data_IF_556647950122
#
_entry.id   IF_556647950122
#
_cell.length_a   1.000
_cell.length_b   1.000
_cell.length_c   1.000
_cell.angle_alpha   90.00
_cell.angle_beta   90.00
_cell.angle_gamma   90.00
#
_symmetry.space_group_name_H-M   'P 1'
#
loop_
_entity.id
_entity.type
_entity.pdbx_description
1 polymer ?
#
# COMPACT_ATOMS: atom_id res chain seq x y z
N UNK A 1 6.34 -3.14 17.65
CA UNK A 1 6.40 -2.38 16.33
C UNK A 1 5.06 -2.54 15.78
N UNK A 2 5.10 -1.47 15.36
CA UNK A 2 3.43 -1.06 14.23
C UNK A 2 4.06 -1.74 13.24
N UNK A 3 2.91 -2.13 12.40
CA UNK A 3 2.57 -2.30 11.03
C UNK A 3 2.19 -1.22 10.33
N UNK A 4 2.81 -0.96 8.99
CA UNK A 4 2.43 0.00 8.50
C UNK A 4 1.94 -0.69 6.89
N UNK A 5 0.77 -0.51 6.41
CA UNK A 5 0.30 -1.23 5.57
C UNK A 5 0.93 -0.05 4.29
N UNK A 6 1.14 -0.82 2.84
CA UNK A 6 0.74 0.01 1.76
C UNK A 6 1.04 -0.29 0.55
N UNK A 7 1.36 0.07 -0.56
CA UNK A 7 2.10 -0.01 -1.82
C UNK A 7 3.01 0.86 -2.97
N UNK A 8 3.60 0.39 -3.59
CA UNK A 8 4.31 0.96 -4.30
C UNK A 8 3.95 0.78 -5.93
N UNK A 9 3.40 2.30 -6.21
CA UNK A 9 2.40 2.47 -7.41
C UNK A 9 3.80 2.76 -8.71
N UNK A 10 3.84 2.13 -9.09
CA UNK A 10 4.20 2.55 -11.04
C UNK A 10 3.34 2.98 -11.85
N UNK A 11 3.14 4.07 -12.41
CA UNK A 11 2.45 4.47 -13.24
C UNK A 11 2.79 4.42 -14.80
N UNK A 12 1.64 3.96 -15.48
CA UNK A 12 1.82 3.99 -16.63
C UNK A 12 2.37 5.41 -17.65
N UNK A 13 2.44 6.49 -17.35
CA UNK A 13 1.89 8.07 -17.76
C UNK A 13 2.92 8.48 -16.89
N UNK A 14 3.58 8.64 -15.93
CA UNK A 14 4.19 9.10 -15.02
C UNK A 14 5.85 8.69 -14.74
N UNK A 15 7.12 8.69 -14.98
CA UNK A 15 8.07 8.64 -14.56
C UNK A 15 8.38 8.51 -12.78
N UNK A 16 7.46 9.51 -12.22
CA UNK A 16 7.04 9.53 -10.72
C UNK A 16 6.55 7.89 -10.12
N UNK A 17 7.12 7.52 -9.29
CA UNK A 17 6.48 6.30 -8.44
C UNK A 17 5.94 6.81 -7.22
N UNK A 18 5.35 6.13 -6.37
CA UNK A 18 4.63 6.52 -5.46
C UNK A 18 4.39 5.44 -4.54
N UNK A 19 4.97 6.03 -3.27
CA UNK A 19 4.95 5.18 -1.80
C UNK A 19 3.71 5.37 -1.48
N UNK A 20 2.48 4.42 -1.53
CA UNK A 20 1.08 4.82 -0.60
C UNK A 20 0.50 4.53 0.54
N UNK A 21 0.66 5.15 1.12
CA UNK A 21 -0.04 4.04 2.37
C UNK A 21 -1.20 5.10 2.70
N UNK A 22 -1.88 4.08 3.35
CA UNK A 22 -3.51 4.26 4.15
C UNK A 22 -3.34 5.16 5.60
N UNK A 23 -4.02 6.07 5.46
CA UNK A 23 -4.09 6.46 7.19
C UNK A 23 -4.98 6.31 7.53
N UNK A 24 -6.44 5.42 7.25
CA UNK A 24 -7.40 4.69 7.72
C UNK A 24 -7.70 3.76 7.07
N UNK A 25 -9.45 3.14 7.29
CA UNK A 25 -9.76 2.22 6.95
C UNK A 25 -10.04 2.53 5.39
N UNK A 26 -10.55 3.35 5.45
CA UNK A 26 -11.36 4.02 4.17
C UNK A 26 -10.44 4.13 2.95
N UNK A 27 -9.06 4.89 3.33
CA UNK A 27 -8.10 4.94 2.56
C UNK A 27 -7.09 3.57 1.85
N UNK A 28 -7.79 2.49 3.00
CA UNK A 28 -7.21 1.17 2.91
C UNK A 28 -8.00 0.44 1.79
N UNK A 29 -9.21 0.70 1.99
CA UNK A 29 -10.43 0.34 0.89
C UNK A 29 -10.08 0.99 -0.43
N UNK A 30 -9.85 2.17 -0.35
CA UNK A 30 -9.46 2.68 -2.25
C UNK A 30 -8.26 2.61 -2.45
N UNK A 31 -7.38 2.10 -1.86
CA UNK A 31 -5.67 1.48 -2.19
C UNK A 31 -5.98 0.21 -2.44
N UNK A 32 -6.89 -0.39 -2.28
CA UNK A 32 -7.52 -1.88 -2.63
C UNK A 32 -8.05 -1.69 -3.91
N UNK A 33 -8.94 -0.68 -4.43
CA UNK A 33 -10.03 -0.32 -5.12
C UNK A 33 -8.70 0.00 -6.14
N UNK A 34 -8.06 0.61 -6.24
CA UNK A 34 -6.97 1.39 -6.91
C UNK A 34 -5.97 0.31 -7.39
N UNK A 35 -5.44 -1.13 -6.82
CA UNK A 35 -4.89 -1.82 -6.99
C UNK A 35 -5.80 -2.86 -8.02
N UNK A 36 -7.02 -3.49 -7.63
CA UNK A 36 -7.38 -4.19 -8.32
C UNK A 36 -8.15 -3.59 -9.77
N UNK A 37 -8.33 -2.13 -9.64
CA UNK A 37 -8.80 -1.70 -11.17
C UNK A 37 -7.64 -1.60 -12.00
N UNK A 38 -6.29 -1.58 -11.51
CA UNK A 38 -4.82 -2.09 -12.16
C UNK A 38 -4.65 -3.19 -12.41
N UNK A 39 -5.03 -3.94 -11.81
CA UNK A 39 -4.75 -5.27 -11.83
C UNK A 39 -5.46 -5.84 -13.16
N UNK A 40 -6.62 -5.86 -12.98
CA UNK A 40 -8.26 -6.04 -14.48
C UNK A 40 -7.45 -5.49 -15.80
N UNK A 41 -6.83 -4.42 -15.73
CA UNK A 41 -6.67 -3.87 -16.83
C UNK A 41 -5.32 -4.68 -17.73
N UNK A 42 -4.78 -5.26 -16.71
CA UNK A 42 -3.78 -5.96 -17.39
C UNK A 42 -3.27 -7.43 -17.01
N UNK A 43 -2.16 -8.37 -18.01
CA UNK A 43 -2.19 -9.36 -17.55
C UNK A 43 -1.93 -10.05 -16.66
N UNK A 44 -1.86 -11.30 -16.59
CA UNK A 44 -1.64 -11.81 -15.09
C UNK A 44 0.19 -11.68 -14.46
N UNK A 45 0.91 -10.89 -13.44
CA UNK A 45 1.70 -10.51 -13.45
C UNK A 45 1.88 -9.19 -13.16
N UNK A 46 1.09 -8.49 -14.08
CA UNK A 46 1.41 -6.54 -14.15
C UNK A 46 0.18 -6.30 -13.66
N UNK A 47 0.17 -4.81 -13.55
CA UNK A 47 -0.39 -3.95 -13.00
C UNK A 47 -0.33 -2.20 -13.80
N UNK A 48 -1.85 -1.85 -14.46
CA UNK A 48 -2.03 -0.54 -15.12
C UNK A 48 -2.54 0.49 -14.43
N UNK A 49 -1.73 1.20 -14.08
CA UNK A 49 -2.67 2.67 -12.88
C UNK A 49 -2.52 3.57 -14.43
N UNK A 50 -2.70 4.72 -14.28
CA UNK A 50 -2.45 5.81 -14.74
C UNK A 50 -2.87 7.04 -13.40
N UNK A 51 -2.26 8.69 -13.80
CA UNK A 51 -2.14 9.59 -12.76
C UNK A 51 -3.68 9.49 -12.53
N UNK A 52 -4.54 9.78 -13.48
CA UNK A 52 -6.06 9.88 -13.29
C UNK A 52 -6.77 8.96 -12.30
N UNK A 53 -6.29 7.50 -12.12
CA UNK A 53 -6.49 6.56 -11.42
C UNK A 53 -5.72 7.41 -9.66
N UNK A 54 -4.47 7.27 -10.01
CA UNK A 54 -4.53 8.16 -8.48
C UNK A 54 -4.93 9.18 -7.92
N UNK A 55 -5.70 10.25 -9.01
CA UNK A 55 -5.84 11.46 -8.53
C UNK A 55 -7.66 11.33 -7.95
N UNK A 56 -7.85 10.11 -8.80
CA UNK A 56 -9.48 9.76 -7.75
C UNK A 56 -9.39 9.02 -6.72
N UNK A 57 -8.97 7.89 -6.30
CA UNK A 57 -8.46 6.89 -5.56
C UNK A 57 -7.44 7.10 -4.60
N UNK A 58 -6.88 8.36 -4.78
CA UNK A 58 -5.80 8.58 -3.47
C UNK A 58 -5.98 9.19 -2.85
N UNK A 59 -7.13 9.91 -2.43
CA UNK A 59 -8.21 10.23 -0.92
C UNK A 59 -7.33 9.54 0.57
N UNK A 60 -6.84 10.14 1.12
CA UNK A 60 -6.40 10.10 2.56
C UNK A 60 -5.38 8.60 2.14
N UNK A 61 -4.44 8.83 1.24
CA UNK A 61 -3.27 7.88 1.57
C UNK A 61 -2.36 9.16 1.53
N UNK A 62 -1.26 8.83 2.51
CA UNK A 62 -0.03 9.41 2.26
C UNK A 62 0.79 9.54 1.33
N UNK A 63 1.01 9.71 0.30
CA UNK A 63 1.86 9.73 -0.55
C UNK A 63 3.53 10.35 -1.14
N UNK A 64 4.52 9.36 -1.00
CA UNK A 64 5.91 9.49 -1.32
C UNK A 64 6.06 9.33 -2.32
N UNK A 65 6.17 10.47 -3.21
CA UNK A 65 6.98 10.48 -4.62
C UNK A 65 8.18 10.19 -4.39
N UNK A 66 8.57 9.48 -5.71
CA UNK A 66 9.97 8.38 -6.01
C UNK A 66 10.36 9.12 -7.15
N UNK A 67 10.77 10.07 -7.34
CA UNK A 67 11.06 10.77 -8.75
C UNK A 67 12.26 9.76 -9.52
N UNK A 68 12.40 9.34 -10.79
CA UNK A 68 13.76 9.25 -11.70
C UNK A 68 14.67 9.72 -10.63
N UNK A 69 16.25 9.09 -10.98
CA UNK A 69 17.42 9.21 -10.47
C UNK A 69 17.70 10.76 -10.72
N UNK A 70 17.88 11.65 -9.93
CA UNK A 70 18.07 13.39 -10.51
C UNK A 70 19.24 13.44 -10.81
N UNK A 71 20.34 12.54 -10.87
CA UNK A 71 22.22 12.45 -11.53
C UNK A 71 21.93 11.52 -12.40
N UNK A 72 20.99 10.70 -12.82
CA UNK A 72 20.84 10.24 -14.48
C UNK A 72 21.13 11.27 -15.46
N UNK A 73 22.03 11.11 -16.75
CA UNK A 73 22.27 11.77 -17.52
C UNK A 73 20.96 12.21 -18.27
N UNK A 74 20.14 11.34 -18.31
CA UNK A 74 18.55 11.69 -19.06
C UNK A 74 17.35 12.08 -18.32
N UNK A 75 17.69 12.42 -16.52
CA UNK A 75 16.53 12.70 -15.82
C UNK A 75 16.57 13.98 -15.70
N UNK A 76 17.52 15.01 -16.27
CA UNK A 76 17.53 16.63 -16.45
C UNK A 76 18.00 17.02 -18.06
N UNK A 77 17.81 16.49 -18.81
CA UNK A 77 18.25 16.73 -20.29
C UNK A 77 17.39 17.68 -20.61
N UNK A 78 17.19 19.21 -20.40
CA UNK A 78 16.24 20.23 -20.93
C UNK A 78 16.37 19.78 -22.08
N UNK A 79 15.25 19.34 -22.53
CA UNK A 79 14.46 19.74 -24.32
C UNK A 79 14.08 20.51 -24.19
N UNK A 80 14.64 22.22 -24.34
CA UNK A 80 14.24 23.68 -24.94
C UNK A 80 12.98 23.67 -25.20
N UNK A 81 12.10 23.48 -23.97
CA UNK A 81 10.56 23.64 -24.72
C UNK A 81 9.79 22.49 -23.46
N UNK A 82 10.32 21.24 -22.90
CA UNK A 82 9.44 20.86 -21.94
C UNK A 82 10.26 20.75 -20.51
N UNK A 83 9.25 20.94 -19.95
CA UNK A 83 9.65 21.57 -18.29
C UNK A 83 9.68 20.09 -17.87
N UNK A 84 10.67 20.02 -16.31
CA UNK A 84 10.65 19.08 -15.46
C UNK A 84 9.47 18.11 -15.58
N UNK A 85 9.24 16.96 -16.00
CA UNK A 85 7.87 16.33 -15.88
C UNK A 85 7.68 15.24 -14.59
N UNK A 86 8.65 15.55 -14.10
CA UNK A 86 8.66 14.54 -12.54
C UNK A 86 7.99 15.88 -11.79
N UNK A 87 8.63 17.68 -11.87
CA UNK A 87 7.87 18.33 -11.17
C UNK A 87 6.43 19.18 -11.38
N UNK A 88 5.96 18.46 -12.62
CA UNK A 88 4.94 18.63 -12.85
C UNK A 88 3.67 17.83 -12.59
N UNK A 89 4.14 16.77 -12.64
CA UNK A 89 3.61 15.35 -11.77
C UNK A 89 3.68 15.33 -10.61
N UNK A 90 4.51 15.38 -9.49
CA UNK A 90 4.68 15.76 -7.90
C UNK A 90 3.52 16.72 -8.09
N UNK A 91 3.82 17.98 -8.31
CA UNK A 91 2.98 19.54 -8.01
C UNK A 91 1.59 19.42 -8.22
N UNK A 92 1.15 18.44 -9.17
CA UNK A 92 -0.50 18.04 -9.71
C UNK A 92 -0.73 17.42 -8.20
N UNK A 93 -0.13 16.37 -7.89
CA UNK A 93 -0.80 15.06 -7.02
C UNK A 93 -0.29 16.26 -5.66
N UNK A 94 0.43 16.90 -5.44
CA UNK A 94 0.78 18.00 -4.11
C UNK A 94 -0.53 18.90 -4.12
N UNK A 95 -1.00 19.72 -5.42
CA UNK A 95 -2.29 20.40 -5.51
C UNK A 95 -3.33 19.69 -4.88
N UNK A 96 -3.68 18.29 -5.43
CA UNK A 96 -4.69 17.56 -5.34
C UNK A 96 -5.27 16.91 -3.95
N UNK A 97 -3.59 16.87 -3.23
CA UNK A 97 -3.41 15.86 -1.94
C UNK A 97 -2.78 16.91 -0.97
N UNK A 98 -3.23 18.60 -1.00
CA UNK A 98 -2.75 19.16 0.52
C UNK A 98 -2.27 18.21 1.74
N UNK A 99 -1.18 18.49 1.90
CA UNK A 99 -0.73 18.03 3.21
C UNK A 99 -0.39 16.32 3.38
N UNK A 100 -0.49 15.40 2.23
CA UNK A 100 -0.90 14.24 2.21
C UNK A 100 0.19 13.62 1.01
N UNK A 101 1.47 14.46 0.49
CA UNK A 101 2.51 14.62 -0.48
C UNK A 101 3.53 15.25 -0.19
N UNK A 102 4.86 13.71 0.20
CA UNK A 102 6.08 14.00 0.21
C UNK A 102 7.15 13.89 -0.75
N UNK A 103 8.39 14.45 -0.78
CA UNK A 103 9.45 14.06 -1.74
C UNK A 103 10.02 13.19 -1.05
N UNK A 104 10.22 11.40 -1.80
CA UNK A 104 11.47 10.69 -0.78
C UNK A 104 12.99 10.80 -1.23
N UNK A 105 13.59 10.46 -0.49
CA UNK A 105 15.02 10.71 -0.88
C UNK A 105 15.52 9.06 -0.67
N UNK A 106 15.85 8.15 -1.43
CA UNK A 106 16.67 7.03 -1.28
C UNK A 106 17.73 7.69 -2.00
N UNK A 107 18.65 6.73 -1.23
CA UNK A 107 19.87 6.16 -1.41
C UNK A 107 20.28 5.27 -2.65
N UNK A 108 21.15 5.43 -3.54
CA UNK A 108 21.71 4.37 -4.26
C UNK A 108 23.08 3.86 -3.73
N UNK A 109 23.40 4.66 -3.19
CA UNK A 109 24.72 3.71 -2.12
C UNK A 109 26.26 3.94 -3.29
N UNK A 110 26.00 4.54 -4.22
CA UNK A 110 26.89 4.87 -5.25
C UNK A 110 28.09 5.73 -4.90
N UNK A 111 27.97 6.57 -3.75
CA UNK A 111 28.90 7.59 -3.36
C UNK A 111 28.50 8.83 -3.57
N UNK A 112 27.43 8.73 -4.46
CA UNK A 112 26.94 10.60 -5.06
C UNK A 112 25.48 10.83 -3.85
N UNK A 113 25.53 10.29 -3.19
CA UNK A 113 23.57 10.15 -2.05
C UNK A 113 23.66 11.52 -1.42
N UNK A 114 24.62 11.97 -1.52
CA UNK A 114 24.64 13.76 -0.80
C UNK A 114 24.22 14.35 -1.75
N UNK A 115 24.83 14.69 -3.25
CA UNK A 115 24.33 15.07 -4.26
C UNK A 115 22.99 14.96 -4.54
N UNK A 116 22.69 13.95 -4.46
CA UNK A 116 21.45 13.37 -4.87
C UNK A 116 20.38 13.97 -3.76
N UNK A 117 20.56 14.07 -2.72
CA UNK A 117 19.86 14.47 -1.84
C UNK A 117 19.80 15.97 -1.67
N UNK A 118 20.67 16.97 -2.23
CA UNK A 118 21.21 18.28 -2.28
C UNK A 118 19.47 18.39 -3.59
N UNK A 119 19.88 17.94 -4.76
CA UNK A 119 18.87 17.90 -5.74
C UNK A 119 17.54 17.92 -5.72
N UNK A 120 17.48 16.60 -4.55
CA UNK A 120 15.69 16.31 -4.03
C UNK A 120 15.29 17.08 -2.97
N UNK A 121 16.00 17.90 -2.31
CA UNK A 121 15.87 18.85 -1.68
C UNK A 121 15.37 20.37 -2.14
N UNK A 122 16.26 20.54 -3.41
CA UNK A 122 16.11 21.81 -4.59
C UNK A 122 14.75 21.34 -5.05
N UNK A 123 14.32 20.19 -5.51
CA UNK A 123 13.03 19.45 -6.02
C UNK A 123 12.09 20.13 -4.54
N UNK A 124 12.11 18.92 -3.69
CA UNK A 124 10.96 19.57 -2.97
C UNK A 124 10.70 20.50 -2.42
N UNK A 125 11.30 21.85 -2.17
CA UNK A 125 11.17 23.41 -2.05
C UNK A 125 10.61 23.54 -3.27
N UNK A 126 11.09 23.43 -4.59
CA UNK A 126 10.37 23.87 -5.22
C UNK A 126 9.18 23.43 -5.74
N UNK A 127 8.52 22.24 -5.56
CA UNK A 127 7.00 21.71 -5.43
C UNK A 127 6.81 21.77 -4.32
N UNK A 128 7.12 23.00 -3.33
CA UNK A 128 6.13 23.12 -1.98
C UNK A 128 5.98 22.05 -0.80
N UNK A 129 6.78 21.07 -0.88
CA UNK A 129 6.99 19.65 -0.10
C UNK A 129 7.96 19.69 0.64
N UNK A 130 7.33 18.96 1.66
CA UNK A 130 8.88 18.48 2.41
C UNK A 130 9.30 17.00 1.78
N UNK A 131 10.50 16.90 2.24
CA UNK A 131 12.03 15.81 1.88
C UNK A 131 11.68 14.51 3.07
N UNK A 132 11.17 13.37 3.15
CA UNK A 132 11.15 12.56 3.74
C UNK A 132 11.75 10.94 3.18
N UNK A 133 12.99 10.89 4.28
CA UNK A 133 14.12 10.05 4.04
C UNK A 133 13.56 8.22 4.19
N UNK A 134 13.81 7.95 2.70
CA UNK A 134 13.73 6.07 2.69
C UNK A 134 14.29 5.23 1.97
N UNK A 135 14.44 3.95 2.72
CA UNK A 135 15.36 3.26 2.48
C UNK A 135 15.50 2.20 1.31
N UNK A 136 14.57 2.26 0.46
CA UNK A 136 14.28 1.51 -0.93
C UNK A 136 14.91 -0.01 -0.82
N UNK A 137 14.55 -0.65 0.26
CA UNK A 137 14.77 -1.76 1.14
C UNK A 137 14.33 -2.62 0.36
N UNK A 138 15.50 -4.14 -0.08
CA UNK A 138 15.34 -5.06 -0.83
C UNK A 138 15.35 -6.43 -0.17
N UNK A 139 15.81 -6.24 0.76
CA UNK A 139 16.62 -7.32 1.77
C UNK A 139 17.00 -7.21 3.64
N UNK A 140 16.86 -7.95 4.61
CA UNK A 140 16.59 -7.65 6.00
C UNK A 140 18.09 -7.34 6.23
N UNK A 141 19.06 -8.12 5.55
CA UNK A 141 20.49 -8.13 5.18
C UNK A 141 21.54 -8.13 4.42
N UNK A 142 22.42 -7.47 4.48
CA UNK A 142 23.51 -7.37 3.46
C UNK A 142 23.93 -8.92 2.56
N UNK A 143 24.10 -9.61 3.56
CA UNK A 143 24.98 -11.32 2.63
C UNK A 143 23.20 -11.53 2.37
N UNK A 144 22.54 -11.47 2.19
CA UNK A 144 21.31 -11.80 1.22
C UNK A 144 21.00 -11.32 -0.04
N UNK A 145 22.37 -10.31 -0.50
CA UNK A 145 22.55 -9.73 -1.83
C UNK A 145 22.59 -11.29 -2.88
N UNK A 146 23.36 -12.15 -2.60
CA UNK A 146 23.68 -13.36 -3.53
C UNK A 146 22.52 -14.02 -3.73
N UNK A 147 21.27 -14.11 -2.85
CA UNK A 147 20.14 -14.60 -3.16
C UNK A 147 19.03 -13.38 -3.80
N UNK A 148 19.06 -12.25 -3.30
CA UNK A 148 18.71 -11.29 -4.50
C UNK A 148 19.11 -11.40 -5.68
N UNK A 149 20.19 -11.80 -6.07
CA UNK A 149 20.76 -11.76 -7.55
C UNK A 149 20.22 -13.02 -8.22
N UNK A 150 20.10 -14.24 -7.47
CA UNK A 150 19.45 -15.28 -8.03
C UNK A 150 18.17 -14.94 -8.34
N UNK A 151 17.02 -14.38 -6.93
CA UNK A 151 16.05 -14.13 -7.13
C UNK A 151 15.33 -12.94 -8.57
N UNK A 152 16.30 -11.97 -8.83
CA UNK A 152 16.47 -11.34 -10.45
C UNK A 152 16.87 -12.28 -11.58
N UNK A 153 17.39 -13.12 -11.36
CA UNK A 153 18.13 -14.25 -12.82
C UNK A 153 16.56 -14.85 -12.84
N UNK A 154 15.90 -15.76 -11.67
CA UNK A 154 14.99 -16.08 -11.92
C UNK A 154 13.71 -15.26 -12.85
N UNK A 155 13.59 -13.82 -12.21
CA UNK A 155 12.37 -13.12 -12.69
C UNK A 155 13.14 -12.64 -14.60
N UNK A 156 14.16 -12.60 -14.32
CA UNK A 156 15.08 -11.83 -16.05
C UNK A 156 14.96 -13.40 -16.82
N UNK A 157 14.78 -14.39 -16.33
CA UNK A 157 15.12 -15.17 -17.18
C UNK A 157 16.56 -15.76 -17.70
N UNK A 158 17.35 -15.01 -16.65
CA UNK A 158 18.65 -14.96 -16.97
C UNK A 158 19.86 -16.24 -16.33
N UNK A 159 21.04 -16.18 -16.41
CA UNK A 159 21.43 -16.85 -15.42
C UNK A 159 22.82 -15.88 -14.65
N UNK A 160 23.49 -16.41 -13.25
CA UNK A 160 24.66 -15.42 -12.75
C UNK A 160 25.35 -15.02 -13.33
N UNK A 161 25.89 -15.81 -14.17
CA UNK A 161 26.83 -15.14 -15.14
C UNK A 161 26.59 -14.33 -16.47
N UNK A 162 25.12 -14.43 -16.23
CA UNK A 162 24.81 -13.52 -17.47
C UNK A 162 23.61 -12.35 -17.01
N UNK A 163 23.62 -11.87 -15.97
CA UNK A 163 22.67 -10.97 -15.27
C UNK A 163 23.31 -9.78 -15.73
N UNK A 164 24.65 -9.61 -15.53
CA UNK A 164 25.04 -8.10 -15.74
C UNK A 164 24.80 -7.35 -15.20
N UNK A 165 24.20 -5.74 -15.20
CA UNK A 165 23.84 -4.72 -15.13
C UNK A 165 22.99 -4.74 -14.27
N UNK A 166 21.99 -5.84 -14.40
CA UNK A 166 21.20 -6.14 -13.29
C UNK A 166 21.16 -6.40 -11.83
N UNK A 167 22.29 -6.84 -11.82
CA UNK A 167 22.72 -7.47 -10.35
C UNK A 167 23.07 -6.04 -9.55
N UNK A 168 22.60 -6.26 -8.42
CA UNK A 168 23.04 -5.33 -7.03
C UNK A 168 24.28 -5.11 -7.36
N UNK A 169 24.78 -3.64 -7.21
CA UNK A 169 25.92 -3.39 -6.89
C UNK A 169 26.82 -3.53 -5.84
N UNK A 170 26.01 -3.37 -4.50
CA UNK A 170 26.59 -3.60 -3.14
C UNK A 170 25.03 -4.37 -2.45
N UNK A 171 25.36 -4.80 -0.85
CA UNK A 171 24.58 -5.09 -0.11
C UNK A 171 23.84 -3.96 0.56
N UNK A 172 23.66 -2.89 0.23
CA UNK A 172 23.39 -1.50 1.12
C UNK A 172 21.85 -1.67 0.45
N UNK A 173 20.68 -2.21 -0.16
CA UNK A 173 19.42 -2.15 -0.11
C UNK A 173 19.06 -2.95 0.63
N UNK A 174 19.30 -3.01 2.05
CA UNK A 174 19.04 -3.97 3.40
C UNK A 174 18.54 -2.33 4.56
N UNK A 175 17.96 -3.33 5.33
CA UNK A 175 17.31 -3.09 6.43
C UNK A 175 18.63 -2.29 7.24
N UNK A 176 18.68 -1.19 7.16
CA UNK A 176 19.67 -0.01 8.35
C UNK A 176 19.14 0.24 9.11
N UNK A 177 19.85 0.51 10.52
CA UNK A 177 19.31 0.74 11.83
C UNK A 177 19.10 2.22 11.68
N UNK A 178 18.62 3.02 12.87
CA UNK A 178 18.75 4.55 12.96
C UNK A 178 19.61 5.44 12.41
N UNK A 179 20.51 4.91 13.22
CA UNK A 179 22.05 5.12 13.79
C UNK A 179 22.84 5.50 11.93
N UNK A 180 22.81 4.45 11.38
CA UNK A 180 23.09 4.27 9.98
C UNK A 180 22.36 5.04 8.95
N UNK A 181 21.46 5.23 8.93
CA UNK A 181 20.55 6.20 8.63
C UNK A 181 20.62 7.86 8.65
N UNK A 182 20.74 8.26 10.15
CA UNK A 182 21.32 9.22 10.94
C UNK A 182 22.53 10.10 10.22
N UNK A 183 23.41 8.56 9.97
CA UNK A 183 24.83 9.33 9.43
C UNK A 183 24.92 9.79 7.69
N UNK A 184 24.06 8.76 7.17
CA UNK A 184 23.83 8.88 5.61
C UNK A 184 22.85 10.26 5.57
N UNK A 185 21.72 10.88 6.25
CA UNK A 185 21.22 12.08 6.13
C UNK A 185 21.55 12.93 7.35
N UNK A 186 23.03 12.67 7.21
CA UNK A 186 23.42 13.73 8.35
C UNK A 186 23.14 15.41 8.09
N UNK A 187 23.11 15.77 6.94
CA UNK A 187 22.96 17.18 6.19
C UNK A 187 21.22 17.14 6.16
N UNK A 188 20.61 16.56 6.45
CA UNK A 188 18.92 16.41 6.19
C UNK A 188 18.13 15.96 7.38
N UNK A 189 18.80 15.83 8.73
CA UNK A 189 18.01 15.03 9.52
C UNK A 189 16.59 15.77 9.70
N UNK A 190 16.10 16.61 9.07
CA UNK A 190 14.59 16.72 9.53
C UNK A 190 13.66 15.48 8.40
N UNK A 191 14.40 15.14 7.63
CA UNK A 191 14.00 14.17 6.46
C UNK A 191 13.75 12.77 7.04
N UNK A 192 14.35 12.38 8.02
CA UNK A 192 14.83 11.57 8.97
C UNK A 192 13.50 11.25 10.20
N UNK A 193 13.06 12.80 10.93
CA UNK A 193 12.22 12.97 11.88
C UNK A 193 10.42 12.85 11.06
N UNK A 194 10.48 13.29 9.86
CA UNK A 194 9.32 13.44 8.85
C UNK A 194 8.92 11.40 8.91
N UNK A 195 9.91 10.81 8.67
CA UNK A 195 9.35 9.08 8.68
C UNK A 195 8.92 8.47 9.73
N UNK A 196 9.10 9.36 10.65
CA UNK A 196 8.54 8.96 12.04
C UNK A 196 7.01 9.69 11.98
N UNK A 197 6.77 11.26 11.84
CA UNK A 197 5.77 11.37 11.58
C UNK A 197 4.39 10.96 11.01
N UNK A 198 5.59 10.49 9.69
CA UNK A 198 4.33 9.92 8.62
C UNK A 198 3.70 8.10 8.94
N UNK A 199 4.67 8.02 9.55
CA UNK A 199 4.45 6.74 10.54
C UNK A 199 3.39 6.57 11.49
N UNK A 200 3.34 7.68 12.38
CA UNK A 200 2.80 8.28 13.41
C UNK A 200 0.69 8.26 12.94
N UNK A 201 1.05 9.28 11.43
CA UNK A 201 -0.45 9.33 11.27
C UNK A 201 -0.71 7.70 10.15
N UNK A 202 -0.27 7.13 9.87
CA UNK A 202 -0.70 5.74 9.45
C UNK A 202 -1.51 5.04 10.20
N UNK A 203 -2.73 4.91 10.46
CA UNK A 203 -3.49 4.73 11.70
C UNK A 203 -4.39 3.19 11.42
N UNK A 204 -4.48 2.98 9.93
CA UNK A 204 -4.94 1.93 9.47
C UNK A 204 -3.92 0.74 10.08
N UNK A 205 -4.79 -0.50 10.65
CA UNK A 205 -4.23 -2.06 11.11
C UNK A 205 -5.30 -3.09 10.50
N UNK A 206 -4.77 -4.04 10.03
CA UNK A 206 -5.48 -5.18 9.49
C UNK A 206 -6.27 -5.49 10.51
N UNK A 207 -6.47 -5.33 11.78
CA UNK A 207 -7.47 -5.99 12.79
C UNK A 207 -8.81 -5.10 12.47
N UNK A 208 -8.49 -3.92 11.97
CA UNK A 208 -10.02 -2.97 11.57
C UNK A 208 -10.76 -3.35 10.72
N UNK A 209 -9.98 -4.56 9.81
CA UNK A 209 -10.70 -5.55 9.05
C UNK A 209 -11.61 -6.82 9.31
N UNK A 210 -12.94 -6.03 9.08
CA UNK A 210 -14.33 -7.19 9.83
C UNK A 210 -14.93 -7.91 8.69
N UNK A 211 -16.14 -9.01 9.05
CA UNK A 211 -16.21 -9.69 8.04
C UNK A 211 -17.55 -8.88 7.24
N UNK A 212 -17.75 -8.39 6.45
CA UNK A 212 -18.97 -7.94 6.00
C UNK A 212 -19.50 -9.21 5.12
N UNK A 213 -20.48 -9.54 4.92
CA UNK A 213 -21.44 -10.99 4.78
C UNK A 213 -22.11 -10.22 3.45
N UNK A 214 -22.53 -10.60 2.75
CA UNK A 214 -23.56 -9.66 1.52
C UNK A 214 -25.17 -9.62 2.34
N UNK A 215 -26.03 -8.54 2.27
CA UNK A 215 -26.95 -7.88 2.24
C UNK A 215 -27.48 -9.33 1.95
N UNK A 216 -28.35 -9.91 2.70
CA UNK A 216 -29.54 -10.66 2.71
C UNK A 216 -30.76 -10.85 3.45
N UNK A 217 -30.95 -9.23 3.54
CA UNK A 217 -32.11 -8.73 3.56
C UNK A 217 -33.05 -8.69 2.41
N UNK A 218 -33.93 -9.26 2.53
CA UNK A 218 -34.88 -9.85 1.17
C UNK A 218 -36.50 -8.74 1.90
N UNK A 219 -36.73 -8.17 1.01
CA UNK A 219 -38.56 -7.15 1.15
C UNK A 219 -38.20 -6.80 2.21
N UNK A 220 -37.53 -6.04 2.91
CA UNK A 220 -37.29 -5.40 3.96
C UNK A 220 -37.21 -5.99 5.24
N UNK A 221 -37.66 -7.45 5.48
CA UNK A 221 -36.93 -8.81 6.24
C UNK A 221 -35.48 -9.02 6.70
N UNK A 222 -35.13 -8.25 7.90
CA UNK A 222 -33.99 -8.36 8.38
C UNK A 222 -33.55 -9.67 8.48
N UNK A 223 -32.05 -9.40 8.42
CA UNK A 223 -31.55 -11.21 8.20
C UNK A 223 -31.78 -11.40 9.08
N UNK A 224 -31.59 -11.65 10.49
CA UNK A 224 -32.17 -11.90 11.48
C UNK A 224 -33.11 -12.61 11.59
N UNK A 225 -34.44 -11.75 11.43
CA UNK A 225 -35.57 -11.92 11.58
C UNK A 225 -35.88 -13.93 10.72
N UNK A 226 -35.62 -13.37 9.20
CA UNK A 226 -35.85 -14.40 8.56
C UNK A 226 -34.94 -15.79 8.73
N UNK A 227 -33.63 -15.36 9.07
CA UNK A 227 -33.54 -16.49 10.14
C UNK A 227 -33.92 -17.60 10.83
N UNK A 228 -34.46 -16.98 11.99
CA UNK A 228 -35.86 -16.97 12.98
C UNK A 228 -36.39 -17.84 12.32
N UNK A 229 -37.22 -17.25 11.25
CA UNK A 229 -38.80 -18.06 10.76
C UNK A 229 -38.34 -19.04 10.17
N UNK A 230 -37.41 -19.23 8.88
CA UNK A 230 -36.70 -20.34 8.42
C UNK A 230 -36.41 -21.79 9.45
N UNK A 231 -35.57 -21.21 10.58
CA UNK A 231 -35.19 -21.57 11.71
C UNK A 231 -36.42 -22.68 12.40
N UNK A 232 -37.36 -22.23 12.58
CA UNK A 232 -38.56 -22.42 12.90
C UNK A 232 -39.49 -23.18 12.09
N UNK A 233 -39.47 -22.78 10.28
CA UNK A 233 -40.03 -24.02 9.91
C UNK A 233 -39.13 -24.73 9.25
N UNK A 234 -37.95 -24.93 9.80
CA UNK A 234 -36.94 -26.42 9.98
C UNK A 234 -37.14 -27.07 10.74
N UNK A 235 -37.84 -26.52 11.96
CA UNK A 235 -38.19 -27.53 12.69
C UNK A 235 -39.15 -28.17 13.02
N UNK A 236 -40.25 -27.69 12.25
CA UNK A 236 -41.07 -28.25 12.26
C UNK A 236 -40.79 -29.61 11.28
N UNK A 237 -40.68 -28.93 10.28
CA UNK A 237 -40.31 -30.42 9.09
C UNK A 237 -39.53 -31.01 9.79
N UNK A 238 -38.58 -30.65 10.32
CA UNK A 238 -37.65 -32.20 11.30
C UNK A 238 -38.16 -32.73 12.48
N UNK A 239 -39.15 -32.33 13.26
CA UNK A 239 -39.47 -32.83 14.39
C UNK A 239 -41.28 -32.64 14.24
N UNK A 240 -41.73 -34.08 13.28
CA UNK A 240 -43.39 -33.85 13.01
C UNK A 240 -43.76 -33.88 14.23
N UNK A 241 -43.38 -34.67 15.22
CA UNK A 241 -44.05 -34.79 16.36
C UNK A 241 -43.67 -33.63 17.33
N UNK A 242 -43.06 -32.34 17.22
CA UNK A 242 -42.64 -31.51 18.10
C UNK A 242 -41.16 -31.52 18.10
N UNK A 243 -40.25 -30.95 18.57
CA UNK A 243 -39.02 -31.25 19.37
C UNK A 243 -39.12 -31.17 20.43
N UNK A 244 -38.15 -32.41 21.32
CA UNK A 244 -38.22 -32.51 22.98
C UNK A 244 -38.26 -30.97 23.68
N UNK A 245 -37.65 -30.62 24.93
CA UNK A 245 -37.88 -29.39 25.46
C UNK A 245 -36.45 -28.78 25.21
N UNK A 246 -35.65 -29.54 25.63
CA UNK A 246 -34.18 -29.39 25.01
C UNK A 246 -33.80 -29.25 24.24
N UNK A 247 -34.00 -29.50 22.51
CA UNK A 247 -34.12 -29.20 21.52
C UNK A 247 -34.36 -27.67 21.47
N UNK A 248 -35.90 -27.58 21.72
CA UNK A 248 -36.53 -26.24 21.29
C UNK A 248 -35.65 -25.07 21.96
N UNK A 249 -35.19 -25.21 23.54
CA UNK A 249 -34.22 -24.46 24.20
C UNK A 249 -33.15 -24.08 23.39
N UNK A 250 -32.80 -25.40 22.73
CA UNK A 250 -31.07 -24.90 21.82
C UNK A 250 -30.87 -24.18 20.99
N UNK A 251 -31.88 -24.20 20.11
CA UNK A 251 -32.29 -23.22 19.09
C UNK A 251 -32.65 -21.81 19.28
N UNK A 252 -33.26 -21.40 20.70
CA UNK A 252 -33.15 -20.27 21.01
C UNK A 252 -31.91 -20.00 21.84
N UNK A 253 -31.35 -20.38 22.24
CA UNK A 253 -29.52 -20.30 22.45
C UNK A 253 -28.79 -19.80 21.69
N UNK A 254 -28.80 -20.91 20.32
CA UNK A 254 -28.48 -20.67 19.21
C UNK A 254 -28.50 -19.23 18.11
N UNK A 255 -29.65 -19.69 18.43
CA UNK A 255 -30.56 -18.14 17.40
C UNK A 255 -29.81 -16.83 18.32
N UNK A 256 -29.96 -16.96 19.98
CA UNK A 256 -29.71 -15.20 20.36
C UNK A 256 -28.32 -15.50 20.13
N UNK A 257 -27.19 -16.23 20.17
CA UNK A 257 -25.44 -15.88 19.91
C UNK A 257 -25.34 -15.30 18.42
N UNK A 258 -26.06 -16.46 17.43
CA UNK A 258 -26.09 -15.91 16.21
C UNK A 258 -26.34 -13.63 15.88
N UNK A 259 -27.69 -13.80 16.79
CA UNK A 259 -27.80 -12.29 16.68
C UNK A 259 -26.58 -11.62 17.38
N UNK A 260 -26.33 -11.99 18.66
CA UNK A 260 -25.15 -11.04 19.33
C UNK A 260 -23.82 -10.75 18.71
N UNK A 261 -23.44 -11.98 17.72
CA UNK A 261 -22.35 -12.08 16.44
C UNK A 261 -23.10 -11.33 15.50
N UNK A 262 -23.96 -11.23 15.48
CA UNK A 262 -24.28 -10.62 13.63
C UNK A 262 -24.06 -11.77 12.09
N UNK A 263 -24.75 -12.45 12.97
CA UNK A 263 -24.22 -14.19 11.75
C UNK A 263 -25.19 -14.42 11.21
N UNK A 264 -26.45 -13.61 11.15
CA UNK A 264 -27.31 -14.64 10.38
C UNK A 264 -27.51 -14.35 9.07
N UNK A 265 -26.69 -13.15 7.90
CA UNK A 265 -26.27 -13.15 6.77
C UNK A 265 -25.68 -14.55 6.52
N UNK A 266 -24.80 -15.05 7.54
CA UNK A 266 -23.45 -16.40 6.73
C UNK A 266 -24.53 -17.51 6.65
N UNK A 267 -25.65 -17.94 7.49
CA UNK A 267 -26.33 -19.17 7.89
C UNK A 267 -27.36 -19.38 6.56
N UNK A 268 -28.07 -17.65 6.36
CA UNK A 268 -28.95 -17.52 4.89
C UNK A 268 -28.28 -17.84 3.58
#
# INVERSE_FOLDING_TARGET
PKLIVGARLALSDSAVEWVALPADLAAYSRLSRLLSIGKRRAAKGDCRLDRADLAEWGAGLVLIALPPDVLAPDALAPDPGSGEPALADIAAMARRFPGCVFLGAAPRYDGRDQRRFDRLAALAQRAGLAMVAVGDVLMHRAARRPLADVLTCLREGCTIDTIGLRRLANGERRLKSGAEMARLFHRYPAALRRSVEIADRCAFRLDDLRHQYPHEDRDGEPAQARLERLSRAGMVWRYPDGPSPKIAARMEKELTLIAELGYAPYFL
#
